data_IF_650532471865
#
_entry.id   IF_650532471865
#
_cell.length_a   1.000
_cell.length_b   1.000
_cell.length_c   1.000
_cell.angle_alpha   90.00
_cell.angle_beta   90.00
_cell.angle_gamma   90.00
#
_symmetry.space_group_name_H-M   'P 1'
#
loop_
_entity.id
_entity.type
_entity.pdbx_description
1 polymer ?
#
# COMPACT_ATOMS: atom_id res chain seq x y z
N UNK A 1 4.29 -10.88 -31.71
CA UNK A 1 4.92 -10.15 -30.38
C UNK A 1 5.38 -10.97 -29.03
N UNK A 2 6.52 -10.63 -29.07
CA UNK A 2 7.26 -12.28 -28.15
C UNK A 2 6.38 -11.90 -26.65
N UNK A 3 6.45 -12.80 -25.67
CA UNK A 3 5.31 -12.78 -24.68
C UNK A 3 6.18 -11.68 -23.80
N UNK A 4 7.55 -11.68 -23.61
CA UNK A 4 8.42 -11.25 -22.99
C UNK A 4 8.71 -9.61 -23.11
N UNK A 5 8.47 -9.22 -24.77
CA UNK A 5 8.72 -7.98 -24.96
C UNK A 5 7.23 -7.15 -24.72
N UNK A 6 6.18 -7.99 -24.56
CA UNK A 6 4.74 -7.28 -24.43
C UNK A 6 5.15 -7.35 -22.94
N UNK A 7 5.73 -8.12 -21.78
CA UNK A 7 5.68 -8.16 -20.30
C UNK A 7 6.76 -6.98 -20.17
N UNK A 8 8.12 -6.32 -20.95
CA UNK A 8 8.79 -5.43 -20.59
C UNK A 8 8.12 -4.20 -21.00
N UNK A 9 7.67 -4.16 -21.72
CA UNK A 9 7.33 -2.80 -22.64
C UNK A 9 5.98 -2.26 -21.21
N UNK A 10 4.75 -3.46 -20.82
CA UNK A 10 4.03 -2.89 -19.69
C UNK A 10 4.75 -2.63 -18.39
N UNK A 11 5.94 -3.24 -18.22
CA UNK A 11 7.04 -2.78 -16.62
C UNK A 11 7.35 -1.42 -17.11
N UNK A 12 7.38 -1.18 -18.15
CA UNK A 12 8.12 0.43 -18.44
C UNK A 12 7.63 1.25 -18.33
N UNK A 13 6.01 0.81 -18.77
CA UNK A 13 4.71 1.80 -18.72
C UNK A 13 4.38 2.43 -17.25
N UNK A 14 4.44 1.09 -16.78
CA UNK A 14 3.88 1.22 -15.21
C UNK A 14 5.02 1.78 -14.56
N UNK A 15 5.88 1.68 -14.35
CA UNK A 15 7.28 2.38 -14.43
C UNK A 15 7.54 4.29 -14.15
N UNK A 16 6.83 4.42 -15.43
CA UNK A 16 6.88 5.76 -15.80
C UNK A 16 5.70 6.38 -15.00
N UNK A 17 4.47 6.09 -14.95
CA UNK A 17 3.89 6.38 -14.07
C UNK A 17 3.79 6.37 -12.67
N UNK A 18 4.60 4.98 -12.11
CA UNK A 18 5.22 5.43 -10.98
C UNK A 18 6.28 6.58 -10.55
N UNK A 19 7.20 6.59 -11.56
CA UNK A 19 7.93 7.68 -11.41
C UNK A 19 7.23 9.20 -11.39
N UNK A 20 6.21 9.36 -12.03
CA UNK A 20 5.45 10.96 -12.38
C UNK A 20 4.63 10.81 -10.89
N UNK A 21 3.80 9.71 -10.21
CA UNK A 21 2.83 10.09 -9.56
C UNK A 21 3.71 9.84 -8.66
N UNK A 22 4.82 9.09 -7.77
CA UNK A 22 5.72 9.33 -6.70
C UNK A 22 6.46 10.84 -6.97
N UNK A 23 6.80 11.56 -7.88
CA UNK A 23 7.35 13.01 -8.15
C UNK A 23 5.99 13.97 -7.62
N UNK A 24 5.03 14.04 -8.22
CA UNK A 24 3.88 14.51 -8.03
C UNK A 24 3.77 14.79 -6.27
N UNK A 25 3.76 13.48 -5.96
CA UNK A 25 3.13 13.23 -4.52
C UNK A 25 4.37 14.03 -3.94
N UNK A 26 5.56 13.70 -3.96
CA UNK A 26 6.60 14.23 -3.39
C UNK A 26 6.48 15.92 -3.51
N UNK A 27 6.86 16.64 -4.22
CA UNK A 27 6.46 17.73 -4.51
C UNK A 27 5.82 18.64 -3.62
N UNK A 28 4.23 17.83 -4.19
CA UNK A 28 3.28 18.62 -3.18
C UNK A 28 3.11 18.50 -1.37
N UNK A 29 3.98 17.30 -1.20
CA UNK A 29 4.10 17.56 0.31
C UNK A 29 4.81 17.99 1.18
N UNK A 30 5.69 18.95 -0.06
CA UNK A 30 6.26 19.69 0.98
C UNK A 30 5.84 21.13 0.66
N UNK A 31 4.87 21.47 -0.87
CA UNK A 31 3.46 22.59 -0.45
C UNK A 31 2.41 22.74 0.29
N UNK A 32 2.30 20.98 1.49
CA UNK A 32 1.29 21.14 2.22
C UNK A 32 -0.13 21.02 1.53
N UNK A 33 -0.32 20.23 0.43
CA UNK A 33 -1.16 19.89 -0.47
C UNK A 33 -1.75 18.49 -0.53
N UNK A 34 -2.37 18.13 0.75
CA UNK A 34 -2.93 16.73 0.60
C UNK A 34 -3.60 15.87 -0.60
N UNK A 35 -4.53 17.06 -1.15
CA UNK A 35 -5.41 16.40 -2.18
C UNK A 35 -4.29 16.38 -3.53
N UNK A 36 -2.89 16.84 -4.04
CA UNK A 36 -2.58 16.45 -4.80
C UNK A 36 -1.16 15.52 -4.54
N UNK A 37 -0.92 15.31 -3.25
CA UNK A 37 -0.10 14.24 -2.63
C UNK A 37 -1.08 13.23 -2.94
N UNK A 38 -2.58 12.62 -2.48
CA UNK A 38 -3.27 11.59 -3.04
C UNK A 38 -3.58 11.51 -4.56
N UNK A 39 -3.40 12.63 -5.13
CA UNK A 39 -3.31 12.73 -6.73
C UNK A 39 -2.14 11.76 -6.98
N UNK A 40 -0.78 11.92 -6.62
CA UNK A 40 -0.13 11.47 -7.29
C UNK A 40 0.17 9.83 -6.65
N UNK A 41 -0.37 9.27 -5.31
CA UNK A 41 -0.43 8.27 -5.00
C UNK A 41 -1.24 7.19 -5.60
N UNK A 42 -2.79 8.24 -6.69
CA UNK A 42 -3.47 7.42 -7.18
C UNK A 42 -2.91 6.85 -8.36
N UNK A 43 -2.35 8.14 -9.05
CA UNK A 43 -1.30 7.37 -10.31
C UNK A 43 -0.12 6.69 -10.00
N UNK A 44 0.86 6.86 -8.85
CA UNK A 44 1.78 5.45 -8.66
C UNK A 44 0.85 4.26 -8.34
N UNK A 45 0.18 3.90 -7.48
CA UNK A 45 -1.30 2.85 -7.41
C UNK A 45 -1.37 2.66 -9.17
N UNK A 46 -1.74 2.96 -10.29
CA UNK A 46 -2.29 2.98 -11.13
C UNK A 46 -0.89 2.28 -12.05
N UNK A 47 -0.01 2.92 -12.00
CA UNK A 47 1.19 2.80 -12.93
C UNK A 47 1.89 1.00 -11.92
N UNK A 48 1.72 1.03 -10.63
CA UNK A 48 1.83 -0.36 -10.15
C UNK A 48 0.87 -1.21 -10.79
N UNK A 49 -0.32 -0.82 -11.20
CA UNK A 49 -0.95 -2.09 -11.44
C UNK A 49 -0.85 -2.16 -13.15
N UNK A 50 -0.69 -1.12 -13.88
CA UNK A 50 -0.24 -1.28 -15.23
C UNK A 50 1.02 -2.22 -15.23
N UNK A 51 2.12 -1.73 -14.53
CA UNK A 51 3.54 -2.58 -14.76
C UNK A 51 3.31 -4.30 -14.21
N UNK A 52 2.19 -4.39 -13.68
CA UNK A 52 2.11 -6.07 -13.12
C UNK A 52 0.63 -6.42 -14.39
N UNK A 53 0.73 -5.76 -15.28
CA UNK A 53 0.16 -6.18 -16.93
C UNK A 53 0.72 -7.36 -17.63
N UNK A 54 2.07 -6.82 -16.95
CA UNK A 54 3.02 -7.87 -18.34
C UNK A 54 3.08 -9.04 -17.36
N UNK A 55 2.96 -9.12 -16.15
CA UNK A 55 3.40 -10.65 -15.65
C UNK A 55 3.10 -11.09 -15.73
N UNK A 56 1.60 -11.68 -16.43
CA UNK A 56 0.82 -12.73 -16.60
C UNK A 56 -0.58 -12.54 -15.46
N UNK A 57 -1.17 -12.68 -15.37
CA UNK A 57 -2.79 -13.69 -14.68
C UNK A 57 -2.74 -13.15 -13.44
N UNK A 58 -2.29 -11.66 -13.33
CA UNK A 58 -3.10 -11.26 -11.61
C UNK A 58 -4.51 -10.86 -11.70
N UNK A 59 -5.04 -10.57 -12.71
CA UNK A 59 -6.32 -10.07 -13.13
C UNK A 59 -7.40 -11.44 -12.97
N UNK A 60 -6.93 -12.55 -13.70
CA UNK A 60 -7.96 -13.65 -14.17
C UNK A 60 -8.51 -14.09 -13.09
N UNK A 61 -7.21 -14.31 -11.89
CA UNK A 61 -7.85 -14.99 -10.39
C UNK A 61 -8.22 -14.07 -9.94
N UNK A 62 -8.78 -12.52 -9.99
CA UNK A 62 -9.45 -11.63 -9.55
C UNK A 62 -10.43 -11.79 -9.71
N UNK A 63 -10.92 -11.94 -11.08
CA UNK A 63 -12.57 -11.96 -11.67
C UNK A 63 -13.47 -12.83 -11.13
N UNK A 64 -13.02 -14.51 -10.58
CA UNK A 64 -13.72 -14.95 -9.36
C UNK A 64 -14.21 -14.15 -8.18
N UNK A 65 -13.38 -13.24 -7.86
CA UNK A 65 -14.15 -12.52 -6.69
C UNK A 65 -14.98 -11.54 -7.49
N UNK A 66 -15.04 -11.27 -8.42
CA UNK A 66 -15.79 -10.21 -8.71
C UNK A 66 -17.55 -10.85 -9.64
N UNK A 67 -17.72 -11.77 -9.92
CA UNK A 67 -18.63 -12.62 -10.30
C UNK A 67 -20.00 -12.87 -9.24
N UNK A 68 -20.04 -12.14 -8.01
CA UNK A 68 -21.30 -11.99 -7.19
C UNK A 68 -21.48 -10.82 -7.08
N UNK A 69 -22.12 -10.13 -8.46
CA UNK A 69 -23.13 -9.25 -8.36
C UNK A 69 -24.09 -8.75 -7.32
N UNK A 70 -23.91 -8.97 -6.16
CA UNK A 70 -24.48 -7.89 -5.34
C UNK A 70 -22.94 -7.29 -3.95
N UNK A 71 -23.45 -5.69 -4.49
CA UNK A 71 -22.81 -4.93 -3.72
C UNK A 71 -22.96 -5.17 -2.42
N UNK A 72 -22.94 -5.79 -1.45
CA UNK A 72 -23.16 -6.33 -0.47
C UNK A 72 -22.50 -4.75 0.83
N UNK A 73 -22.92 -4.70 1.78
CA UNK A 73 -22.22 -3.80 2.87
C UNK A 73 -21.09 -3.96 3.00
N UNK A 74 -20.34 -5.38 2.93
CA UNK A 74 -18.96 -5.90 3.25
C UNK A 74 -18.33 -5.56 2.07
N UNK A 75 -18.65 -5.21 0.63
CA UNK A 75 -17.73 -4.69 -0.45
C UNK A 75 -17.64 -3.52 -0.09
N UNK A 76 -18.72 -2.51 -0.16
CA UNK A 76 -18.40 -0.81 0.48
C UNK A 76 -17.78 -0.41 1.51
N UNK A 77 -17.81 -1.15 2.52
CA UNK A 77 -17.05 -1.35 3.60
C UNK A 77 -15.20 -1.03 3.39
N UNK A 78 -15.40 -2.52 2.83
CA UNK A 78 -13.35 -2.41 2.20
C UNK A 78 -13.21 -1.46 1.16
N UNK A 79 -13.74 -0.75 0.47
CA UNK A 79 -13.65 0.18 -0.21
C UNK A 79 -14.08 1.51 0.28
N UNK A 80 -14.40 2.05 1.59
CA UNK A 80 -14.45 2.78 2.15
C UNK A 80 -13.17 2.64 2.92
N UNK A 81 -12.86 1.69 3.37
CA UNK A 81 -11.70 1.88 4.22
C UNK A 81 -10.26 1.39 3.53
N UNK A 82 -10.47 1.13 1.92
CA UNK A 82 -9.33 1.80 1.05
C UNK A 82 -8.96 3.17 0.93
N UNK A 83 -10.08 3.80 0.74
CA UNK A 83 -10.52 5.09 0.14
C UNK A 83 -9.74 5.95 1.49
N UNK A 84 -10.01 5.82 2.64
CA UNK A 84 -9.44 6.07 4.01
C UNK A 84 -8.24 5.97 4.08
N UNK A 85 -7.66 4.97 4.13
CA UNK A 85 -6.29 4.27 3.75
C UNK A 85 -5.54 5.26 3.36
N UNK A 86 -5.71 5.79 2.06
CA UNK A 86 -4.72 6.18 1.14
C UNK A 86 -5.01 7.80 1.76
N UNK A 87 -6.25 8.08 2.31
CA UNK A 87 -6.43 9.74 2.47
C UNK A 87 -5.43 9.87 4.18
N UNK A 88 -5.63 8.89 4.90
CA UNK A 88 -4.60 8.56 6.16
C UNK A 88 -3.26 9.01 5.57
N UNK A 89 -2.58 7.73 4.73
CA UNK A 89 -1.81 7.67 4.52
C UNK A 89 -0.89 9.13 3.82
N UNK A 90 -1.46 9.57 3.14
CA UNK A 90 -1.28 10.97 2.01
C UNK A 90 -1.54 12.14 2.52
N UNK A 91 -1.96 12.13 3.99
CA UNK A 91 -1.84 13.11 4.85
C UNK A 91 -0.75 12.84 5.96
N UNK A 92 -0.69 11.54 6.52
CA UNK A 92 0.65 11.65 6.91
C UNK A 92 2.00 11.18 6.43
N UNK A 93 1.96 11.28 4.97
CA UNK A 93 3.38 11.69 4.09
C UNK A 93 3.56 13.35 4.32
N UNK A 94 2.52 14.05 3.78
CA UNK A 94 2.21 15.45 4.09
C UNK A 94 2.92 15.82 5.33
N UNK A 95 2.40 15.70 6.22
CA UNK A 95 3.05 15.97 7.81
C UNK A 95 4.22 15.58 8.66
N UNK A 96 4.44 14.60 7.72
CA UNK A 96 6.07 14.20 7.75
C UNK A 96 7.18 14.95 7.11
N UNK A 97 6.77 15.26 5.88
CA UNK A 97 7.32 16.47 4.57
C UNK A 97 7.20 18.08 5.37
N UNK A 98 6.38 18.56 6.10
CA UNK A 98 6.26 19.53 7.04
C UNK A 98 7.06 19.48 7.64
N UNK A 99 7.46 18.11 8.72
CA UNK A 99 8.11 18.68 9.89
C UNK A 99 9.75 18.16 9.68
N UNK A 100 10.23 17.82 8.27
CA UNK A 100 11.58 18.12 7.90
C UNK A 100 11.88 19.70 7.46
N UNK A 101 10.71 20.26 7.23
CA UNK A 101 10.77 21.69 6.95
C UNK A 101 11.21 22.32 8.37
N UNK A 102 10.17 21.93 9.16
CA UNK A 102 9.83 22.64 10.62
C UNK A 102 9.64 21.80 11.38
N UNK A 103 10.99 21.28 12.13
CA UNK A 103 10.82 20.22 13.36
C UNK A 103 9.87 20.57 14.24
N UNK A 104 8.71 19.44 14.71
CA UNK A 104 7.59 19.88 15.03
C UNK A 104 6.93 17.99 15.96
N UNK A 105 7.20 17.89 17.30
CA UNK A 105 6.98 16.66 18.22
C UNK A 105 5.44 16.11 17.95
N UNK A 106 4.88 16.83 17.41
CA UNK A 106 3.72 16.98 17.23
C UNK A 106 3.18 16.47 15.76
N UNK A 107 3.43 17.78 15.10
CA UNK A 107 3.51 16.86 13.71
C UNK A 107 4.36 15.57 13.12
N UNK A 108 5.40 15.04 13.80
CA UNK A 108 5.81 13.91 13.51
C UNK A 108 5.17 12.67 14.39
N UNK A 109 4.62 12.74 15.45
CA UNK A 109 3.77 11.76 16.01
C UNK A 109 2.35 11.46 14.91
N UNK A 110 1.57 12.60 14.88
CA UNK A 110 0.21 12.73 14.23
C UNK A 110 1.17 12.15 12.32
N UNK A 111 2.33 12.28 12.16
CA UNK A 111 2.61 11.93 10.84
C UNK A 111 2.95 10.44 11.06
N UNK A 112 3.30 9.81 12.00
CA UNK A 112 2.94 8.71 12.48
C UNK A 112 1.94 7.34 12.36
N UNK A 113 1.20 8.19 12.82
CA UNK A 113 -0.03 7.41 13.61
C UNK A 113 -1.13 7.43 12.19
N UNK A 114 -0.87 8.63 11.15
CA UNK A 114 -1.87 8.80 10.41
C UNK A 114 -1.53 7.65 9.13
N UNK A 115 -0.02 7.73 9.07
CA UNK A 115 1.06 7.18 8.16
C UNK A 115 0.26 5.20 8.23
N UNK A 116 0.53 5.06 9.97
CA UNK A 116 0.52 3.32 9.94
C UNK A 116 -0.91 3.22 10.05
N UNK A 117 -1.96 3.57 10.72
CA UNK A 117 -3.48 3.61 10.63
C UNK A 117 -4.18 3.65 9.33
N UNK A 118 -3.31 4.47 8.35
CA UNK A 118 -3.43 4.49 7.19
C UNK A 118 -3.51 3.34 5.92
N UNK A 119 -2.12 2.90 6.71
CA UNK A 119 -1.94 1.74 5.77
C UNK A 119 -2.86 0.70 6.00
N UNK A 120 -2.92 0.27 7.46
CA UNK A 120 -3.83 -0.61 8.00
C UNK A 120 -4.91 -0.68 8.13
N UNK A 121 -5.83 0.29 7.28
CA UNK A 121 -7.57 0.44 6.85
C UNK A 121 -6.79 -0.16 5.06
N UNK A 122 -6.17 0.61 4.30
CA UNK A 122 -5.88 0.09 2.89
C UNK A 122 -5.28 -1.06 3.18
N UNK A 123 -5.08 -1.67 3.70
CA UNK A 123 -4.24 -3.45 3.55
C UNK A 123 -5.47 -3.93 4.36
N UNK A 124 -6.42 -3.88 4.97
CA UNK A 124 -7.60 -4.83 5.43
C UNK A 124 -8.59 -3.92 3.98
N UNK A 125 -8.57 -3.34 3.70
CA UNK A 125 -9.81 -2.92 2.54
C UNK A 125 -9.14 -4.01 1.01
N UNK A 126 -8.17 -3.98 1.25
CA UNK A 126 -7.90 -4.38 -0.23
C UNK A 126 -7.72 -6.43 0.23
N UNK A 127 -6.94 -6.48 1.25
CA UNK A 127 -7.05 -8.21 1.81
C UNK A 127 -8.49 -8.76 2.18
N UNK A 128 -9.54 -7.89 2.76
CA UNK A 128 -10.06 -8.60 3.73
C UNK A 128 -10.09 -9.03 4.86
N UNK A 129 -9.10 -9.45 4.94
CA UNK A 129 -8.42 -9.82 6.68
C UNK A 129 -8.58 -8.48 7.79
N UNK A 130 -8.63 -9.53 8.80
CA UNK A 130 -8.89 -8.32 10.01
C UNK A 130 -7.53 -7.63 10.40
N UNK A 131 -7.43 -6.69 11.25
CA UNK A 131 -6.31 -5.72 11.53
C UNK A 131 -5.44 -6.27 12.24
N UNK A 132 -5.84 -7.88 13.31
CA UNK A 132 -4.91 -8.12 13.93
C UNK A 132 -3.86 -9.53 12.88
N UNK A 133 -4.87 -9.97 12.27
CA UNK A 133 -4.23 -11.05 10.82
C UNK A 133 -2.88 -10.59 10.10
N UNK A 134 -3.70 -8.97 9.41
CA UNK A 134 -2.93 -8.04 8.85
C UNK A 134 -1.48 -7.36 9.21
N UNK A 135 -1.78 -7.78 11.13
CA UNK A 135 -0.57 -6.50 11.45
C UNK A 135 0.25 -7.65 12.18
N UNK A 136 -0.30 -8.47 12.72
CA UNK A 136 0.15 -9.32 13.66
C UNK A 136 0.82 -10.68 13.39
N UNK A 137 -0.09 -11.15 12.31
CA UNK A 137 0.39 -12.05 11.39
C UNK A 137 1.97 -12.13 10.40
N UNK A 138 2.58 -11.27 10.13
CA UNK A 138 3.89 -11.63 9.75
C UNK A 138 4.87 -11.30 10.76
N UNK A 139 4.63 -10.71 11.81
CA UNK A 139 5.61 -10.54 13.10
C UNK A 139 5.48 -12.05 13.76
N UNK A 140 4.40 -12.71 13.75
CA UNK A 140 4.36 -13.78 14.82
C UNK A 140 4.66 -14.93 13.83
N UNK A 141 4.38 -15.28 12.67
CA UNK A 141 5.59 -15.89 11.63
C UNK A 141 6.80 -15.77 11.67
N UNK A 142 7.48 -14.87 12.08
CA UNK A 142 9.24 -14.60 12.22
C UNK A 142 9.54 -15.70 13.40
N UNK A 143 8.34 -14.86 14.88
CA UNK A 143 8.61 -15.84 15.97
C UNK A 143 8.56 -17.45 16.09
N UNK A 144 7.62 -17.60 15.24
CA UNK A 144 7.23 -19.23 14.70
C UNK A 144 8.46 -19.87 14.31
N UNK A 145 9.08 -19.13 13.72
CA UNK A 145 10.11 -20.03 12.65
C UNK A 145 11.29 -19.65 13.32
N UNK A 146 11.31 -19.39 14.67
CA UNK A 146 12.92 -19.54 15.27
C UNK A 146 12.91 -20.99 16.17
N UNK A 147 13.40 -22.04 15.71
CA UNK A 147 13.12 -23.06 16.41
C UNK A 147 14.50 -22.99 17.43
N UNK A 148 14.39 -23.14 18.67
CA UNK A 148 14.74 -22.91 19.94
C UNK A 148 15.77 -24.59 19.90
N UNK A 149 17.35 -23.65 19.39
CA UNK A 149 18.27 -24.62 19.45
C UNK A 149 18.44 -24.88 20.76
N UNK A 150 17.92 -25.30 21.62
CA UNK A 150 18.73 -25.87 22.66
C UNK A 150 19.73 -26.23 22.63
N UNK A 151 20.89 -26.51 22.77
CA UNK A 151 21.74 -27.13 22.30
C UNK A 151 21.50 -28.20 24.26
N UNK A 152 21.47 -29.51 23.53
CA UNK A 152 21.64 -30.46 24.27
C UNK A 152 23.25 -31.14 24.55
N UNK A 153 23.81 -30.36 26.15
CA UNK A 153 25.10 -31.11 26.14
C UNK A 153 24.78 -32.24 26.72
N UNK A 154 25.16 -33.48 25.51
CA UNK A 154 25.39 -34.66 26.28
C UNK A 154 26.51 -34.76 26.71
N UNK A 155 26.37 -34.75 28.21
CA UNK A 155 27.54 -35.50 29.22
C UNK A 155 26.68 -36.61 29.99
#
# INVERSE_FOLDING_TARGET
MDSRLRAGVWTVVGSIFIAVGSTVAALAAFEDRVSVVLFGFLVFIFGYGVSQLGTYSAWTERDELLGNTSVGWHQALRGGLLVAGWIGIAFGVTLFTQTILRPSLQKAVLSGLTSITGYMAAHVGINGVGVGESVFGPVLSVVQKTPYKGGRSDD
#
